data_IF_022293280091
#
_entry.id   IF_022293280091
#
_cell.length_a   1.000
_cell.length_b   1.000
_cell.length_c   1.000
_cell.angle_alpha   90.00
_cell.angle_beta   90.00
_cell.angle_gamma   90.00
#
_symmetry.space_group_name_H-M   'P 1'
#
loop_
_entity.id
_entity.type
_entity.pdbx_description
1 polymer ?
#
# COMPACT_ATOMS: atom_id res chain seq x y z
N UNK A 1 -8.52 13.04 11.35
CA UNK A 1 -8.68 12.12 10.20
C UNK A 1 -8.00 12.63 8.95
N UNK A 2 -6.80 13.19 9.11
CA UNK A 2 -6.06 13.72 7.97
C UNK A 2 -5.05 12.70 7.45
N UNK A 3 -4.21 12.19 8.35
CA UNK A 3 -3.21 11.20 7.98
C UNK A 3 -3.12 10.10 9.04
N UNK A 4 -2.99 8.86 8.57
CA UNK A 4 -2.90 7.71 9.46
C UNK A 4 -4.05 7.71 10.47
N UNK A 5 -4.11 6.66 11.29
CA UNK A 5 -5.15 6.53 12.30
C UNK A 5 -5.25 5.10 12.80
N UNK A 6 -5.05 4.95 14.10
CA UNK A 6 -5.12 3.66 14.75
C UNK A 6 -4.30 2.61 14.01
N UNK A 7 -4.31 1.39 14.54
CA UNK A 7 -3.56 0.29 13.93
C UNK A 7 -4.47 -0.56 13.05
N UNK A 8 -5.46 -1.20 13.68
CA UNK A 8 -6.38 -2.04 12.96
C UNK A 8 -7.22 -1.23 11.99
N UNK A 9 -7.47 0.02 12.34
CA UNK A 9 -8.25 0.90 11.48
C UNK A 9 -7.58 0.96 10.11
N UNK A 10 -6.25 1.00 10.13
CA UNK A 10 -5.48 1.03 8.91
C UNK A 10 -5.73 -0.23 8.10
N UNK A 11 -5.51 -1.37 8.74
CA UNK A 11 -5.72 -2.67 8.11
C UNK A 11 -7.07 -2.70 7.40
N UNK A 12 -8.13 -2.59 8.19
CA UNK A 12 -9.48 -2.59 7.64
C UNK A 12 -9.58 -1.60 6.49
N UNK A 13 -8.74 -0.57 6.52
CA UNK A 13 -8.71 0.43 5.48
C UNK A 13 -7.88 -0.07 4.30
N UNK A 14 -6.79 -0.77 4.59
CA UNK A 14 -5.93 -1.31 3.55
C UNK A 14 -6.74 -2.10 2.54
N UNK A 15 -7.91 -2.59 2.98
CA UNK A 15 -8.78 -3.38 2.13
C UNK A 15 -9.90 -2.53 1.55
N UNK A 16 -10.56 -1.75 2.40
CA UNK A 16 -11.64 -0.88 1.96
C UNK A 16 -11.19 -0.04 0.77
N UNK A 17 -9.88 0.19 0.68
CA UNK A 17 -9.31 0.96 -0.40
C UNK A 17 -9.67 0.36 -1.76
N UNK A 18 -8.89 -0.62 -2.18
CA UNK A 18 -9.14 -1.29 -3.45
C UNK A 18 -8.00 -2.25 -3.80
N UNK A 19 -8.22 -3.10 -4.79
CA UNK A 19 -7.22 -4.06 -5.23
C UNK A 19 -5.88 -3.37 -5.45
N UNK A 20 -5.93 -2.20 -6.09
CA UNK A 20 -4.73 -1.41 -6.35
C UNK A 20 -3.97 -1.16 -5.07
N UNK A 21 -4.71 -1.03 -3.97
CA UNK A 21 -4.11 -0.79 -2.67
C UNK A 21 -3.52 -2.07 -2.10
N UNK A 22 -4.39 -3.06 -1.92
CA UNK A 22 -3.95 -4.35 -1.40
C UNK A 22 -2.89 -4.95 -2.31
N UNK A 23 -2.89 -4.52 -3.58
CA UNK A 23 -1.93 -5.01 -4.54
C UNK A 23 -0.56 -4.38 -4.35
N UNK A 24 -0.46 -3.10 -4.74
CA UNK A 24 0.81 -2.39 -4.63
C UNK A 24 1.32 -2.35 -3.20
N UNK A 25 0.40 -2.27 -2.24
CA UNK A 25 0.78 -2.23 -0.83
C UNK A 25 1.51 -3.51 -0.43
N UNK A 26 0.91 -4.66 -0.75
CA UNK A 26 1.52 -5.94 -0.42
C UNK A 26 2.86 -6.12 -1.13
N UNK A 27 3.11 -5.27 -2.12
CA UNK A 27 4.37 -5.31 -2.84
C UNK A 27 5.29 -4.27 -2.23
N UNK A 28 4.69 -3.14 -1.89
CA UNK A 28 5.37 -2.03 -1.27
C UNK A 28 5.83 -2.43 0.13
N UNK A 29 5.02 -3.25 0.80
CA UNK A 29 5.32 -3.74 2.14
C UNK A 29 6.72 -4.33 2.21
N UNK A 30 7.17 -4.89 1.09
CA UNK A 30 8.49 -5.50 1.02
C UNK A 30 9.55 -4.48 0.59
N UNK A 31 9.25 -3.75 -0.47
CA UNK A 31 10.19 -2.75 -0.96
C UNK A 31 10.82 -3.15 -2.28
N UNK A 32 10.11 -3.96 -3.05
CA UNK A 32 10.61 -4.42 -4.34
C UNK A 32 10.48 -3.31 -5.40
N UNK A 33 11.10 -3.52 -6.58
CA UNK A 33 11.06 -2.53 -7.66
C UNK A 33 9.64 -2.30 -8.18
N UNK A 34 9.44 -1.17 -8.84
CA UNK A 34 8.13 -0.83 -9.38
C UNK A 34 7.69 -1.86 -10.43
N UNK A 35 8.66 -2.49 -11.07
CA UNK A 35 8.37 -3.50 -12.09
C UNK A 35 7.88 -4.79 -11.46
N UNK A 36 8.74 -5.43 -10.67
CA UNK A 36 8.36 -6.69 -10.00
C UNK A 36 7.03 -6.54 -9.30
N UNK A 37 6.78 -5.37 -8.75
CA UNK A 37 5.53 -5.09 -8.05
C UNK A 37 4.36 -5.09 -9.01
N UNK A 38 4.45 -4.25 -10.02
CA UNK A 38 3.40 -4.14 -11.01
C UNK A 38 3.10 -5.49 -11.64
N UNK A 39 4.14 -6.27 -11.86
CA UNK A 39 3.94 -7.58 -12.44
C UNK A 39 3.56 -8.59 -11.38
N UNK A 40 4.03 -8.38 -10.16
CA UNK A 40 3.70 -9.26 -9.06
C UNK A 40 2.19 -9.22 -8.81
N UNK A 41 1.54 -8.16 -9.32
CA UNK A 41 0.11 -8.01 -9.15
C UNK A 41 -0.56 -7.89 -10.53
N UNK A 42 -0.13 -8.76 -11.44
CA UNK A 42 -0.67 -8.80 -12.80
C UNK A 42 -0.97 -7.41 -13.36
N UNK A 43 0.03 -6.53 -13.39
CA UNK A 43 -0.17 -5.18 -13.91
C UNK A 43 1.14 -4.54 -14.35
N UNK A 44 1.03 -3.35 -14.96
CA UNK A 44 2.19 -2.63 -15.45
C UNK A 44 2.76 -1.68 -14.41
N UNK A 45 4.07 -1.36 -14.51
CA UNK A 45 4.73 -0.44 -13.56
C UNK A 45 4.16 0.96 -13.62
N UNK A 46 3.65 1.32 -14.79
CA UNK A 46 3.04 2.63 -14.97
C UNK A 46 1.74 2.68 -14.17
N UNK A 47 1.18 1.50 -13.91
CA UNK A 47 -0.05 1.40 -13.15
C UNK A 47 0.24 1.57 -11.66
N UNK A 48 1.22 0.82 -11.14
CA UNK A 48 1.58 0.93 -9.75
C UNK A 48 1.95 2.37 -9.43
N UNK A 49 2.58 3.03 -10.39
CA UNK A 49 2.95 4.43 -10.22
C UNK A 49 1.69 5.23 -9.95
N UNK A 50 0.63 4.90 -10.68
CA UNK A 50 -0.65 5.56 -10.50
C UNK A 50 -1.33 5.07 -9.23
N UNK A 51 -1.51 3.75 -9.15
CA UNK A 51 -2.14 3.13 -8.01
C UNK A 51 -1.44 3.56 -6.72
N UNK A 52 -0.15 3.25 -6.63
CA UNK A 52 0.65 3.60 -5.46
C UNK A 52 0.37 5.03 -5.00
N UNK A 53 0.80 6.00 -5.80
CA UNK A 53 0.59 7.41 -5.48
C UNK A 53 -0.83 7.68 -5.02
N UNK A 54 -1.75 6.86 -5.51
CA UNK A 54 -3.16 6.98 -5.16
C UNK A 54 -3.40 6.34 -3.82
N UNK A 55 -2.89 5.13 -3.70
CA UNK A 55 -2.98 4.33 -2.52
C UNK A 55 -2.58 5.14 -1.29
N UNK A 56 -1.35 5.60 -1.27
CA UNK A 56 -0.85 6.39 -0.15
C UNK A 56 -1.60 7.71 -0.04
N UNK A 57 -2.08 8.21 -1.17
CA UNK A 57 -2.82 9.47 -1.20
C UNK A 57 -4.24 9.33 -0.66
N UNK A 58 -4.86 8.17 -0.91
CA UNK A 58 -6.22 7.92 -0.45
C UNK A 58 -6.24 7.13 0.84
N UNK A 59 -5.26 6.25 1.03
CA UNK A 59 -5.18 5.44 2.24
C UNK A 59 -4.79 6.28 3.46
N UNK A 60 -4.48 7.56 3.23
CA UNK A 60 -4.08 8.47 4.30
C UNK A 60 -2.60 8.34 4.63
N UNK A 61 -1.83 7.72 3.73
CA UNK A 61 -0.40 7.56 3.94
C UNK A 61 0.32 8.88 3.72
N UNK A 62 1.62 8.80 3.44
CA UNK A 62 2.43 9.99 3.24
C UNK A 62 3.63 9.68 2.35
N UNK A 63 4.30 8.57 2.65
CA UNK A 63 5.46 8.15 1.88
C UNK A 63 5.58 6.63 1.89
N UNK A 64 6.60 6.12 1.18
CA UNK A 64 6.82 4.68 1.11
C UNK A 64 6.87 4.10 2.53
N UNK A 65 7.71 4.69 3.39
CA UNK A 65 7.84 4.25 4.78
C UNK A 65 6.50 4.29 5.51
N UNK A 66 5.84 5.44 5.44
CA UNK A 66 4.54 5.62 6.09
C UNK A 66 3.58 4.51 5.67
N UNK A 67 3.42 4.34 4.35
CA UNK A 67 2.53 3.30 3.83
C UNK A 67 2.77 1.98 4.53
N UNK A 68 3.87 1.35 4.15
CA UNK A 68 4.26 0.07 4.72
C UNK A 68 4.19 0.13 6.23
N UNK A 69 4.67 1.22 6.81
CA UNK A 69 4.62 1.39 8.26
C UNK A 69 3.18 1.23 8.72
N UNK A 70 2.27 1.89 8.03
CA UNK A 70 0.86 1.79 8.33
C UNK A 70 0.38 0.39 7.97
N UNK A 71 1.09 -0.22 7.02
CA UNK A 71 0.79 -1.57 6.57
C UNK A 71 1.11 -2.56 7.68
N UNK A 72 2.35 -2.52 8.16
CA UNK A 72 2.78 -3.40 9.25
C UNK A 72 2.15 -2.94 10.55
N UNK A 73 2.03 -1.63 10.70
CA UNK A 73 1.41 -1.03 11.87
C UNK A 73 0.14 -1.79 12.21
N UNK A 74 -0.50 -2.29 11.16
CA UNK A 74 -1.72 -3.05 11.32
C UNK A 74 -1.49 -4.54 11.18
N UNK A 75 -1.54 -5.03 9.95
CA UNK A 75 -1.32 -6.46 9.70
C UNK A 75 -0.75 -6.76 8.32
N UNK A 76 -0.30 -5.71 7.63
CA UNK A 76 0.26 -5.87 6.29
C UNK A 76 1.77 -5.98 6.33
N UNK A 77 2.28 -6.89 7.16
CA UNK A 77 3.71 -7.07 7.26
C UNK A 77 4.15 -8.47 6.89
N UNK A 78 4.86 -8.64 5.76
CA UNK A 78 5.33 -9.96 5.31
C UNK A 78 6.42 -10.53 6.20
N UNK A 79 6.05 -11.47 7.06
CA UNK A 79 6.99 -12.11 7.97
C UNK A 79 8.05 -12.90 7.21
#
# INVERSE_FOLDING_TARGET
GSHMDDANDIRARLQTLSERERQVLSAVVAGLPNKSIAYDLDISPRTVEVHRANVMAKMKAKSLPHLVRMALAGGFGPS
#
